data_IF_765659870589
#
_entry.id   IF_765659870589
#
_cell.length_a   1.000
_cell.length_b   1.000
_cell.length_c   1.000
_cell.angle_alpha   90.00
_cell.angle_beta   90.00
_cell.angle_gamma   90.00
#
_symmetry.space_group_name_H-M   'P 1'
#
loop_
_entity.id
_entity.type
_entity.pdbx_description
1 polymer ?
#
# COMPACT_ATOMS: atom_id res chain seq x y z
N UNK A 1 -33.25 7.14 -1.13
CA UNK A 1 -32.29 7.08 -0.59
C UNK A 1 -30.97 6.62 -1.43
N UNK A 2 -30.14 7.18 -1.10
CA UNK A 2 -29.24 7.07 -2.51
C UNK A 2 -28.43 5.38 -2.20
N UNK A 3 -28.18 4.89 -3.25
CA UNK A 3 -27.73 3.42 -2.87
C UNK A 3 -26.09 3.83 -2.77
N UNK A 4 -25.59 3.44 -1.44
CA UNK A 4 -24.29 3.37 -1.46
C UNK A 4 -23.41 2.91 -2.58
N UNK A 5 -23.79 1.45 -2.96
CA UNK A 5 -23.15 0.75 -4.03
C UNK A 5 -23.00 1.59 -5.15
N UNK A 6 -23.82 2.49 -5.76
CA UNK A 6 -23.62 3.38 -6.90
C UNK A 6 -22.09 4.08 -7.18
N UNK A 7 -21.69 4.34 -5.85
CA UNK A 7 -20.25 5.34 -5.85
C UNK A 7 -19.19 4.14 -6.09
N UNK A 8 -19.47 3.39 -5.71
CA UNK A 8 -18.55 2.19 -5.68
C UNK A 8 -18.52 1.54 -7.17
N UNK A 9 -19.45 1.05 -7.86
CA UNK A 9 -19.54 1.09 -9.67
C UNK A 9 -19.05 1.89 -10.58
N UNK A 10 -19.19 3.19 -10.11
CA UNK A 10 -18.94 4.03 -11.08
C UNK A 10 -17.57 4.79 -11.29
N UNK A 11 -16.70 4.00 -10.68
CA UNK A 11 -14.89 4.31 -11.24
C UNK A 11 -14.75 3.16 -12.34
N UNK A 12 -14.21 3.93 -13.47
CA UNK A 12 -13.73 2.91 -14.27
C UNK A 12 -12.57 2.72 -14.22
N UNK A 13 -12.41 1.70 -14.23
CA UNK A 13 -10.90 0.90 -14.09
C UNK A 13 -9.93 1.28 -14.97
N UNK A 14 -9.96 2.01 -15.70
CA UNK A 14 -8.93 2.49 -16.72
C UNK A 14 -8.98 4.46 -16.74
N UNK A 15 -8.64 4.77 -15.40
CA UNK A 15 -8.17 6.11 -15.55
C UNK A 15 -7.17 6.12 -14.45
N UNK A 16 -6.21 7.02 -14.57
CA UNK A 16 -4.89 7.71 -13.66
C UNK A 16 -5.39 7.68 -12.06
N UNK A 17 -6.72 7.95 -11.84
CA UNK A 17 -6.85 7.90 -10.47
C UNK A 17 -7.30 6.44 -10.39
N UNK A 18 -6.62 5.33 -9.27
CA UNK A 18 -7.19 4.52 -8.65
C UNK A 18 -8.33 4.86 -7.55
N UNK A 19 -9.23 4.14 -7.71
CA UNK A 19 -10.78 4.15 -6.67
C UNK A 19 -10.64 5.06 -5.66
N UNK A 20 -10.43 6.39 -5.59
CA UNK A 20 -10.67 7.10 -3.95
C UNK A 20 -10.58 6.53 -2.96
N UNK A 21 -11.51 5.75 -2.66
CA UNK A 21 -12.24 5.11 -1.28
C UNK A 21 -10.88 3.40 -1.51
N UNK A 22 -10.55 3.33 -2.52
CA UNK A 22 -9.57 1.94 -2.38
C UNK A 22 -8.12 3.03 -2.06
N UNK A 23 -7.60 4.07 -2.70
CA UNK A 23 -6.81 4.55 -2.29
C UNK A 23 -7.21 4.74 -0.88
N UNK A 24 -8.01 5.70 -0.53
CA UNK A 24 -8.02 5.82 0.91
C UNK A 24 -7.97 4.93 1.92
N UNK A 25 -8.32 3.64 1.69
CA UNK A 25 -8.06 2.53 2.49
C UNK A 25 -6.62 2.12 2.58
N UNK A 26 -5.72 1.96 1.41
CA UNK A 26 -4.74 1.55 1.12
C UNK A 26 -3.76 2.65 2.33
N UNK A 27 -4.12 3.83 2.21
CA UNK A 27 -2.96 4.69 3.06
C UNK A 27 -3.45 4.37 4.75
N UNK A 28 -4.35 3.80 4.94
CA UNK A 28 -5.18 3.78 6.56
C UNK A 28 -4.47 2.51 6.61
N UNK A 29 -4.80 1.63 5.85
CA UNK A 29 -4.00 0.16 5.90
C UNK A 29 -2.41 0.33 6.45
N UNK A 30 -1.56 0.98 5.64
CA UNK A 30 -0.05 1.37 5.78
C UNK A 30 0.14 2.00 7.40
N UNK A 31 -0.72 2.67 7.54
CA UNK A 31 -0.43 3.58 9.11
C UNK A 31 -1.53 2.18 10.12
N UNK A 32 -2.01 1.86 9.62
CA UNK A 32 -2.33 0.15 10.30
C UNK A 32 -1.00 -0.51 10.95
N UNK A 33 -0.38 -0.80 9.57
CA UNK A 33 0.57 -1.75 9.60
C UNK A 33 1.93 -0.88 10.38
N UNK A 34 2.05 0.15 9.85
CA UNK A 34 3.04 0.75 10.76
C UNK A 34 2.94 1.02 12.35
N UNK A 35 1.36 1.40 12.89
CA UNK A 35 1.45 1.35 13.84
C UNK A 35 1.15 -0.05 15.29
N UNK A 36 1.18 -0.72 14.22
CA UNK A 36 1.02 -2.30 15.08
C UNK A 36 2.04 -3.53 14.81
N UNK A 37 3.09 -2.64 13.82
CA UNK A 37 4.13 -3.54 13.82
C UNK A 37 4.06 -4.64 12.89
N UNK A 38 3.08 -4.53 11.91
CA UNK A 38 2.74 -5.79 11.09
C UNK A 38 2.95 -5.51 9.73
N UNK A 39 3.51 -5.91 8.77
CA UNK A 39 4.29 -7.33 9.73
C UNK A 39 5.56 -6.53 10.29
N UNK A 40 6.01 -7.89 11.02
CA UNK A 40 6.85 -7.31 12.33
C UNK A 40 8.56 -6.47 11.78
N UNK A 41 8.71 -5.63 12.09
CA UNK A 41 9.96 -4.62 11.50
C UNK A 41 9.45 -3.61 10.45
N UNK A 42 8.02 -3.72 9.89
CA UNK A 42 7.56 -2.35 9.01
C UNK A 42 7.66 -1.24 9.39
N UNK A 43 7.73 -0.91 10.76
CA UNK A 43 8.33 0.47 11.80
C UNK A 43 9.40 0.75 11.74
N UNK A 44 10.12 0.05 12.40
CA UNK A 44 11.81 0.50 11.77
C UNK A 44 12.40 0.92 10.43
N UNK A 45 11.53 -0.43 9.32
CA UNK A 45 11.96 0.31 8.09
C UNK A 45 11.21 1.23 7.57
N UNK A 46 10.05 1.52 7.67
CA UNK A 46 9.64 3.13 7.64
C UNK A 46 10.24 3.78 8.06
N UNK A 47 10.71 4.27 8.94
CA UNK A 47 11.39 5.26 10.29
C UNK A 47 12.40 5.54 9.06
N UNK A 48 13.18 4.55 8.78
CA UNK A 48 14.25 4.72 7.66
C UNK A 48 14.50 4.88 6.42
N UNK A 49 12.98 4.70 5.84
CA UNK A 49 12.99 5.14 4.70
C UNK A 49 12.75 6.35 4.20
N UNK A 50 11.78 6.86 5.66
CA UNK A 50 11.26 7.87 5.76
C UNK A 50 12.63 9.36 5.83
N UNK A 51 13.87 9.07 6.27
CA UNK A 51 15.19 9.90 6.17
C UNK A 51 15.15 9.78 4.20
N UNK A 52 14.92 8.79 3.28
CA UNK A 52 15.84 9.52 2.21
C UNK A 52 14.43 9.27 1.08
N UNK A 53 13.44 9.82 1.42
CA UNK A 53 12.17 9.64 0.89
C UNK A 53 11.79 11.73 0.89
N UNK A 54 11.41 12.79 -0.04
CA UNK A 54 11.15 14.23 -0.19
C UNK A 54 10.05 13.91 0.95
N UNK A 55 8.88 13.32 0.91
CA UNK A 55 7.97 13.38 2.30
C UNK A 55 7.32 12.51 2.34
N UNK A 56 6.74 12.55 3.60
CA UNK A 56 5.63 11.23 3.95
C UNK A 56 4.90 10.48 3.04
N UNK A 57 4.01 11.20 2.00
CA UNK A 57 3.61 10.82 1.45
C UNK A 57 3.97 10.43 -0.43
N UNK A 58 4.83 10.49 -0.37
CA UNK A 58 5.84 10.19 -1.73
C UNK A 58 6.38 8.67 -1.29
N UNK A 59 6.10 8.24 0.02
CA UNK A 59 7.20 7.34 1.09
C UNK A 59 5.76 6.15 0.81
N UNK A 60 4.53 6.55 1.35
CA UNK A 60 3.62 6.64 1.68
C UNK A 60 3.13 5.22 0.48
N UNK A 61 2.94 6.37 -0.98
CA UNK A 61 2.82 5.63 -1.95
C UNK A 61 3.44 4.57 -2.56
N UNK A 62 4.47 5.09 -2.76
CA UNK A 62 5.66 4.05 -2.59
C UNK A 62 5.75 2.74 -2.11
N UNK A 63 5.43 2.49 -0.72
CA UNK A 63 4.63 1.11 0.06
C UNK A 63 3.56 0.78 -0.50
N UNK A 64 2.26 1.49 -1.00
CA UNK A 64 1.30 1.31 -1.66
C UNK A 64 1.49 0.79 -2.71
N UNK A 65 2.48 0.91 -3.52
CA UNK A 65 2.86 -0.09 -4.74
C UNK A 65 3.19 -1.76 -4.33
N UNK A 66 3.91 -1.45 -3.69
CA UNK A 66 4.46 -2.97 -2.75
C UNK A 66 3.28 -3.84 -2.47
N UNK A 67 2.28 -3.12 -1.54
CA UNK A 67 0.68 -3.24 -1.26
C UNK A 67 0.23 -3.98 -2.21
N UNK A 68 -0.16 -3.10 -3.10
CA UNK A 68 -0.79 -3.45 -4.06
C UNK A 68 -0.30 -4.74 -4.81
N UNK A 69 1.12 -4.24 -5.24
CA UNK A 69 1.42 -6.02 -5.67
C UNK A 69 1.41 -6.97 -5.05
N UNK A 70 1.61 -7.33 -3.46
CA UNK A 70 1.40 -8.29 -2.45
C UNK A 70 -0.26 -8.60 -2.49
N UNK A 71 -1.06 -7.73 -2.88
CA UNK A 71 -2.39 -8.36 -2.96
C UNK A 71 -2.78 -8.58 -4.06
N UNK A 72 -2.37 -8.36 -5.31
CA UNK A 72 -2.81 -8.77 -6.88
C UNK A 72 -1.80 -10.07 -6.98
N UNK A 73 -1.09 -10.53 -6.29
CA UNK A 73 -0.06 -11.66 -5.91
C UNK A 73 -0.93 -13.10 -5.68
N UNK A 74 -1.56 -12.28 -4.21
CA UNK A 74 -2.20 -13.10 -3.50
C UNK A 74 -3.79 -13.64 -4.05
N UNK A 75 -4.28 -12.80 -4.55
CA UNK A 75 -5.52 -12.96 -5.50
C UNK A 75 -5.04 -13.81 -6.91
N UNK A 76 -4.53 -13.77 -7.65
CA UNK A 76 -3.81 -14.40 -8.56
C UNK A 76 -3.41 -15.64 -8.20
N UNK A 77 -3.14 -16.36 -6.81
CA UNK A 77 -2.58 -17.37 -6.37
C UNK A 77 -3.26 -18.08 -5.78
N UNK A 78 -4.84 -17.31 -5.43
CA UNK A 78 -5.88 -17.91 -4.50
C UNK A 78 -5.13 -17.82 -3.04
N UNK A 79 -4.60 -17.32 -2.62
CA UNK A 79 -3.70 -17.04 -1.27
C UNK A 79 -3.79 -15.96 -0.78
N UNK A 80 -3.50 -15.92 0.78
CA UNK A 80 -3.09 -14.65 1.74
C UNK A 80 -2.26 -14.29 0.94
N UNK A 81 -2.17 -13.11 1.06
CA UNK A 81 -0.98 -12.00 0.37
C UNK A 81 0.27 -12.54 1.74
N UNK A 82 1.60 -12.69 0.98
CA UNK A 82 3.15 -12.99 1.80
C UNK A 82 3.57 -11.74 2.45
N UNK A 83 3.15 -11.54 3.44
CA UNK A 83 3.63 -10.23 4.72
C UNK A 83 5.29 -10.48 4.67
N UNK A 84 5.94 -11.74 4.06
CA UNK A 84 7.61 -11.60 4.17
C UNK A 84 7.91 -10.61 2.81
N UNK A 85 7.73 -11.77 1.73
CA UNK A 85 7.92 -10.90 0.20
C UNK A 85 7.14 -9.37 0.41
N UNK A 86 5.83 -8.99 0.84
CA UNK A 86 5.81 -7.22 1.11
C UNK A 86 6.87 -6.96 2.04
N UNK A 87 7.04 -7.56 2.91
CA UNK A 87 8.30 -6.63 3.92
C UNK A 87 9.69 -6.42 3.12
N UNK A 88 9.70 -7.40 2.29
CA UNK A 88 10.94 -7.68 1.43
C UNK A 88 11.04 -6.43 0.30
N UNK A 89 9.81 -6.23 -0.49
CA UNK A 89 9.45 -5.46 -1.33
C UNK A 89 9.50 -4.00 -1.32
N UNK A 90 9.00 -3.63 0.12
CA UNK A 90 9.27 -2.33 1.20
C UNK A 90 10.85 -1.92 0.91
N UNK A 91 11.43 -3.06 1.73
CA UNK A 91 13.22 -3.35 2.11
C UNK A 91 13.77 -2.49 0.62
N UNK A 92 13.71 -3.34 -0.47
CA UNK A 92 14.36 -2.37 -1.46
C UNK A 92 13.84 -1.28 -2.33
N UNK A 93 12.82 -0.54 -1.07
CA UNK A 93 13.00 1.07 -1.45
C UNK A 93 14.05 1.52 -0.66
N UNK A 94 14.99 1.27 -0.03
CA UNK A 94 15.96 1.92 0.48
C UNK A 94 16.75 2.19 -0.50
N UNK A 95 17.49 1.15 -1.49
CA UNK A 95 18.12 1.08 -2.51
C UNK A 95 17.54 2.13 -4.04
N UNK A 96 16.43 2.41 -3.78
CA UNK A 96 15.79 2.97 -5.06
C UNK A 96 15.61 4.87 -4.39
N UNK A 97 16.62 5.52 -4.22
CA UNK A 97 16.79 6.91 -3.90
C UNK A 97 16.02 7.42 -5.16
N UNK A 98 14.96 8.55 -5.04
CA UNK A 98 14.91 9.26 -6.13
C UNK A 98 15.13 10.84 -5.79
#
# INVERSE_FOLDING_TARGET
MSDPDAIMRDYPSDTTEANPFLHMGMHITILEQITTDRPPGIRALYDRLRASYPDVHALEHAIMRCLAESLREGQERGELPDERRYLDRVRRLEGRVL
#
